data_IF_759207111523
#
_entry.id   IF_759207111523
#
_cell.length_a   1.000
_cell.length_b   1.000
_cell.length_c   1.000
_cell.angle_alpha   90.00
_cell.angle_beta   90.00
_cell.angle_gamma   90.00
#
_symmetry.space_group_name_H-M   'P 1'
#
loop_
_entity.id
_entity.type
_entity.pdbx_description
1 polymer ?
#
# COMPACT_ATOMS: atom_id res chain seq x y z
N UNK A 1 -33.54 74.46 -108.22
CA UNK A 1 -31.86 73.78 -107.93
C UNK A 1 -31.97 73.97 -106.20
N UNK A 2 -32.44 75.19 -105.44
CA UNK A 2 -32.06 75.48 -104.00
C UNK A 2 -33.03 74.64 -103.14
N UNK A 3 -34.12 74.44 -103.58
CA UNK A 3 -35.04 73.45 -102.73
C UNK A 3 -34.25 72.10 -102.76
N UNK A 4 -34.00 71.30 -103.34
CA UNK A 4 -33.25 69.91 -103.90
C UNK A 4 -31.65 69.91 -102.93
N UNK A 5 -30.94 71.07 -103.18
CA UNK A 5 -29.95 71.20 -102.01
C UNK A 5 -30.17 71.00 -100.63
N UNK A 6 -30.94 71.90 -100.44
CA UNK A 6 -31.14 72.18 -99.03
C UNK A 6 -31.59 70.74 -98.05
N UNK A 7 -32.78 69.89 -99.11
CA UNK A 7 -33.56 69.21 -98.68
C UNK A 7 -32.11 67.79 -98.61
N UNK A 8 -31.33 67.89 -99.84
CA UNK A 8 -30.44 66.61 -99.69
C UNK A 8 -29.17 66.94 -98.31
N UNK A 9 -29.05 67.98 -98.15
CA UNK A 9 -27.95 68.65 -97.17
C UNK A 9 -28.83 68.11 -96.03
N UNK A 10 -29.95 68.65 -95.83
CA UNK A 10 -30.69 68.31 -94.63
C UNK A 10 -30.82 67.05 -94.16
N UNK A 11 -31.23 66.14 -95.12
CA UNK A 11 -31.05 64.46 -95.20
C UNK A 11 -29.69 64.04 -94.82
N UNK A 12 -28.50 63.97 -95.05
CA UNK A 12 -27.30 64.14 -94.89
C UNK A 12 -26.88 64.40 -93.60
N UNK A 13 -27.23 65.59 -93.23
CA UNK A 13 -26.70 65.90 -91.77
C UNK A 13 -27.06 65.29 -90.51
N UNK A 14 -28.56 64.64 -91.18
CA UNK A 14 -29.25 64.35 -90.15
C UNK A 14 -28.96 62.76 -90.26
N UNK A 15 -29.13 62.06 -91.13
CA UNK A 15 -28.22 60.76 -91.28
C UNK A 15 -27.28 60.43 -90.71
N UNK A 16 -26.15 61.61 -91.11
CA UNK A 16 -25.06 61.19 -90.43
C UNK A 16 -25.38 61.85 -89.59
N UNK A 17 -25.91 62.57 -88.74
CA UNK A 17 -25.93 62.72 -87.02
C UNK A 17 -26.46 62.18 -86.19
N UNK A 18 -27.59 60.98 -87.00
CA UNK A 18 -28.33 60.30 -85.78
C UNK A 18 -27.11 59.05 -86.27
N UNK A 19 -26.86 58.83 -86.94
CA UNK A 19 -26.09 57.16 -87.64
C UNK A 19 -24.96 58.17 -86.52
N UNK A 20 -24.24 58.67 -86.33
CA UNK A 20 -23.00 58.91 -85.20
C UNK A 20 -23.38 58.91 -83.98
N UNK A 21 -24.65 59.69 -83.72
CA UNK A 21 -24.92 59.93 -82.23
C UNK A 21 -25.45 58.41 -81.67
N UNK A 22 -26.11 57.95 -82.38
CA UNK A 22 -26.54 56.49 -82.09
C UNK A 22 -25.75 55.39 -82.13
N UNK A 23 -25.29 55.64 -83.02
CA UNK A 23 -24.11 54.70 -83.02
C UNK A 23 -22.46 55.10 -81.87
N UNK A 24 -22.28 55.88 -81.65
CA UNK A 24 -20.85 56.16 -80.87
C UNK A 24 -21.83 56.61 -79.30
N UNK A 25 -22.90 56.97 -79.16
CA UNK A 25 -23.69 57.11 -77.37
C UNK A 25 -24.27 55.34 -77.22
N UNK A 26 -24.84 55.04 -78.02
CA UNK A 26 -24.94 53.28 -77.64
C UNK A 26 -23.75 52.31 -77.22
N UNK A 27 -22.85 52.41 -78.46
CA UNK A 27 -21.58 51.35 -78.47
C UNK A 27 -20.87 52.30 -77.21
N UNK A 28 -20.32 53.54 -77.13
CA UNK A 28 -19.62 53.66 -75.57
C UNK A 28 -20.43 53.63 -74.41
N UNK A 29 -21.76 53.48 -74.48
CA UNK A 29 -22.27 54.05 -73.41
C UNK A 29 -23.29 52.45 -73.01
N UNK A 30 -23.42 51.92 -73.65
CA UNK A 30 -23.32 50.24 -73.70
C UNK A 30 -21.97 49.39 -73.75
N UNK A 31 -21.02 49.54 -74.48
CA UNK A 31 -20.06 48.61 -74.02
C UNK A 31 -19.34 49.05 -72.63
N UNK A 32 -19.23 50.49 -72.13
CA UNK A 32 -18.32 51.50 -71.46
C UNK A 32 -19.39 50.79 -69.87
N UNK A 33 -20.54 50.87 -69.65
CA UNK A 33 -21.64 50.84 -68.75
C UNK A 33 -21.86 49.38 -68.11
N UNK A 34 -21.84 48.56 -69.50
CA UNK A 34 -22.12 46.93 -69.36
C UNK A 34 -20.62 46.34 -68.85
N UNK A 35 -20.09 46.71 -69.69
CA UNK A 35 -18.66 45.96 -69.22
C UNK A 35 -17.87 46.60 -67.42
N UNK A 36 -17.70 48.10 -67.69
CA UNK A 36 -17.16 48.10 -65.99
C UNK A 36 -18.38 48.14 -65.00
N UNK A 37 -19.48 48.01 -65.18
CA UNK A 37 -20.88 47.77 -64.28
C UNK A 37 -20.39 46.33 -63.56
N UNK A 38 -20.82 45.49 -64.75
CA UNK A 38 -20.35 44.30 -64.39
C UNK A 38 -18.97 43.58 -63.88
N UNK A 39 -18.29 44.25 -64.45
CA UNK A 39 -16.81 43.67 -64.21
C UNK A 39 -16.47 44.39 -62.79
N UNK A 40 -16.86 45.34 -62.70
CA UNK A 40 -16.52 45.59 -60.73
C UNK A 40 -17.74 45.41 -60.25
N UNK A 41 -18.93 45.26 -60.06
CA UNK A 41 -20.12 44.54 -59.38
C UNK A 41 -19.40 42.97 -59.27
N UNK A 42 -19.26 42.11 -60.15
CA UNK A 42 -19.33 40.98 -60.59
C UNK A 42 -17.51 40.68 -59.50
N UNK A 43 -16.59 41.38 -59.90
CA UNK A 43 -14.97 41.20 -59.14
C UNK A 43 -15.27 41.49 -57.78
N UNK A 44 -16.16 43.18 -57.38
CA UNK A 44 -15.78 43.42 -56.48
C UNK A 44 -16.62 41.86 -55.62
N UNK A 45 -17.72 41.91 -56.03
CA UNK A 45 -19.16 40.91 -54.98
C UNK A 45 -18.48 39.84 -54.67
N UNK A 46 -18.13 38.64 -55.75
CA UNK A 46 -17.71 37.72 -55.80
C UNK A 46 -16.62 37.74 -55.12
N UNK A 47 -15.28 38.70 -55.40
CA UNK A 47 -14.25 38.17 -54.24
C UNK A 47 -14.66 38.78 -52.92
N UNK A 48 -15.20 39.79 -52.66
CA UNK A 48 -15.21 40.27 -51.24
C UNK A 48 -16.16 39.48 -50.28
N UNK A 49 -17.35 39.12 -51.22
CA UNK A 49 -18.06 38.42 -50.30
C UNK A 49 -17.76 36.33 -50.44
N UNK A 50 -16.72 35.65 -51.32
CA UNK A 50 -16.23 34.80 -51.25
C UNK A 50 -15.00 35.14 -49.82
N UNK A 51 -13.98 36.10 -50.61
CA UNK A 51 -13.23 35.91 -49.79
C UNK A 51 -13.78 36.30 -48.09
N UNK A 52 -14.32 37.65 -47.78
CA UNK A 52 -14.83 37.38 -46.39
C UNK A 52 -15.58 36.40 -46.18
N UNK A 53 -16.51 35.69 -46.55
CA UNK A 53 -17.24 34.50 -46.09
C UNK A 53 -16.58 33.27 -45.78
N UNK A 54 -15.62 32.90 -46.79
CA UNK A 54 -14.85 31.60 -46.56
C UNK A 54 -13.93 31.89 -45.33
N UNK A 55 -13.10 33.20 -45.73
CA UNK A 55 -12.24 33.42 -44.65
C UNK A 55 -12.46 33.42 -43.13
N UNK A 56 -13.96 34.05 -43.04
CA UNK A 56 -14.10 34.37 -41.84
C UNK A 56 -15.07 33.39 -40.84
N UNK A 57 -15.52 32.79 -41.95
CA UNK A 57 -16.61 31.18 -41.61
C UNK A 57 -15.77 30.03 -41.57
N UNK A 58 -14.44 29.86 -42.36
CA UNK A 58 -13.46 28.63 -42.30
C UNK A 58 -12.42 29.15 -40.81
N UNK A 59 -12.33 30.22 -41.32
CA UNK A 59 -11.21 30.85 -39.83
C UNK A 59 -12.44 31.02 -38.47
N UNK A 60 -13.46 31.35 -38.19
CA UNK A 60 -14.22 31.50 -36.73
C UNK A 60 -14.61 29.72 -36.44
N UNK A 61 -15.09 29.08 -37.60
CA UNK A 61 -16.11 27.60 -37.50
C UNK A 61 -14.58 26.65 -37.02
N UNK A 62 -13.64 26.26 -37.86
CA UNK A 62 -12.44 26.13 -37.73
C UNK A 62 -11.72 26.63 -36.31
N UNK A 63 -11.47 27.48 -36.33
CA UNK A 63 -10.82 28.07 -35.16
C UNK A 63 -11.86 27.45 -33.60
N UNK A 64 -13.15 27.66 -33.99
CA UNK A 64 -13.68 27.55 -32.60
C UNK A 64 -14.12 25.94 -32.21
N UNK A 65 -14.41 25.32 -33.51
CA UNK A 65 -14.70 23.92 -32.75
C UNK A 65 -13.36 23.10 -33.13
N UNK A 66 -11.93 23.35 -33.27
CA UNK A 66 -11.27 22.91 -32.82
C UNK A 66 -10.63 22.97 -31.12
N UNK A 67 -10.74 24.36 -31.17
CA UNK A 67 -10.36 25.07 -29.48
C UNK A 67 -11.39 24.00 -29.18
N UNK A 68 -12.78 24.67 -29.31
CA UNK A 68 -13.62 24.29 -28.42
C UNK A 68 -13.67 22.59 -28.15
N UNK A 69 -13.45 21.45 -29.08
CA UNK A 69 -13.75 19.98 -29.13
C UNK A 69 -12.58 19.97 -28.40
N UNK A 70 -10.93 20.37 -29.08
CA UNK A 70 -9.40 19.62 -28.26
C UNK A 70 -9.50 20.31 -26.94
N UNK A 71 -9.95 21.68 -26.96
CA UNK A 71 -10.36 21.95 -25.36
C UNK A 71 -10.42 21.26 -24.17
N UNK A 72 -11.98 20.97 -24.78
CA UNK A 72 -13.13 20.31 -23.72
C UNK A 72 -12.87 18.45 -23.70
N UNK A 73 -12.47 17.82 -25.11
CA UNK A 73 -12.04 16.39 -24.96
C UNK A 73 -11.34 16.16 -24.38
N UNK A 74 -9.86 16.83 -24.55
CA UNK A 74 -8.77 16.68 -24.06
C UNK A 74 -8.60 16.74 -22.72
N UNK A 75 -9.18 17.84 -22.05
CA UNK A 75 -9.33 18.10 -20.43
C UNK A 75 -10.25 17.84 -19.90
N UNK A 76 -11.24 17.46 -20.54
CA UNK A 76 -12.27 16.16 -20.15
C UNK A 76 -12.21 15.04 -19.70
N UNK A 77 -11.67 14.08 -20.97
CA UNK A 77 -11.02 13.26 -21.16
C UNK A 77 -9.83 12.71 -20.66
N UNK A 78 -8.98 13.72 -19.72
CA UNK A 78 -7.34 13.42 -19.36
C UNK A 78 -8.02 13.99 -17.72
N UNK A 79 -8.53 14.87 -17.91
CA UNK A 79 -8.79 14.83 -16.32
C UNK A 79 -9.74 13.90 -15.85
N UNK A 80 -10.49 13.30 -16.46
CA UNK A 80 -11.64 12.18 -15.80
C UNK A 80 -10.79 10.82 -15.85
N UNK A 81 -9.93 10.41 -16.85
CA UNK A 81 -9.03 9.26 -16.92
C UNK A 81 -8.23 9.00 -15.75
N UNK A 82 -7.57 10.81 -15.73
CA UNK A 82 -6.26 10.50 -14.72
C UNK A 82 -6.51 10.13 -13.61
N UNK A 83 -7.95 11.09 -13.22
CA UNK A 83 -8.11 11.22 -11.86
C UNK A 83 -8.93 9.84 -11.17
N UNK A 84 -10.00 9.38 -12.50
CA UNK A 84 -10.30 8.29 -12.10
C UNK A 84 -9.40 7.26 -11.73
N UNK A 85 -8.70 7.03 -12.50
CA UNK A 85 -7.37 5.27 -12.63
C UNK A 85 -6.63 6.11 -11.90
N UNK A 86 -6.05 7.10 -11.82
CA UNK A 86 -5.07 7.03 -10.56
C UNK A 86 -5.58 6.81 -8.83
N UNK A 87 -6.58 7.99 -9.25
CA UNK A 87 -7.61 7.14 -8.13
C UNK A 87 -7.85 6.13 -7.53
N UNK A 88 -8.68 4.83 -8.67
CA UNK A 88 -8.96 4.07 -8.29
C UNK A 88 -8.17 3.10 -7.88
N UNK A 89 -7.08 3.00 -9.19
CA UNK A 89 -6.08 2.22 -8.77
C UNK A 89 -4.82 2.14 -7.48
N UNK A 90 -4.46 3.25 -7.55
CA UNK A 90 -3.73 3.73 -5.73
C UNK A 90 -4.43 3.54 -4.94
N UNK A 91 -5.74 3.70 -4.69
CA UNK A 91 -6.32 3.56 -3.68
C UNK A 91 -6.80 2.23 -3.71
N UNK A 92 -7.10 1.39 -4.49
CA UNK A 92 -7.43 -0.23 -4.58
C UNK A 92 -6.19 -0.54 -4.20
N UNK A 93 -5.32 -0.65 -5.19
CA UNK A 93 -3.99 -1.37 -5.39
C UNK A 93 -2.83 -1.04 -3.99
N UNK A 94 -3.10 0.51 -3.30
CA UNK A 94 -2.87 0.30 -2.11
C UNK A 94 -3.15 -0.26 -0.78
N UNK A 95 -4.44 0.19 -0.77
CA UNK A 95 -5.63 -0.48 0.29
C UNK A 95 -5.22 -1.73 0.47
N UNK A 96 -5.82 -2.64 -0.77
CA UNK A 96 -5.49 -3.85 -0.99
C UNK A 96 -4.09 -4.75 -0.80
N UNK A 97 -3.38 -4.27 -1.36
CA UNK A 97 -1.88 -5.08 -1.19
C UNK A 97 -1.55 -4.55 0.23
N UNK A 98 -1.62 -3.16 0.96
CA UNK A 98 -1.14 -3.14 2.36
C UNK A 98 -2.12 -4.11 3.22
N UNK A 99 -3.59 -3.75 3.09
CA UNK A 99 -4.30 -4.96 4.01
C UNK A 99 -3.93 -5.99 3.72
N UNK A 100 -4.13 -6.66 2.96
CA UNK A 100 -3.23 -7.93 2.62
C UNK A 100 -2.00 -8.23 3.08
N UNK A 101 -1.34 -7.93 2.65
CA UNK A 101 0.61 -8.22 3.02
C UNK A 101 0.16 -7.71 4.61
N UNK A 102 0.25 -6.47 4.60
CA UNK A 102 0.22 -6.30 6.53
C UNK A 102 -0.66 -7.69 7.24
N UNK A 103 -1.71 -7.92 7.25
CA UNK A 103 -2.51 -8.81 7.54
C UNK A 103 -1.97 -10.09 7.69
N UNK A 104 -1.64 -10.71 6.21
CA UNK A 104 -1.19 -11.72 6.19
C UNK A 104 0.64 -12.10 6.85
N UNK A 105 1.09 -11.19 6.52
CA UNK A 105 2.37 -10.86 7.41
C UNK A 105 2.35 -10.95 8.60
N UNK A 106 1.73 -10.22 9.48
CA UNK A 106 1.40 -9.89 10.83
C UNK A 106 0.64 -11.21 11.37
N UNK A 107 -0.13 -12.01 11.36
CA UNK A 107 -0.73 -12.95 11.24
C UNK A 107 -0.14 -14.02 11.51
N UNK A 108 0.62 -14.24 10.21
CA UNK A 108 1.61 -15.74 9.80
C UNK A 108 2.78 -15.49 10.52
N UNK A 109 3.10 -14.55 10.58
CA UNK A 109 4.73 -14.09 11.39
C UNK A 109 4.05 -14.17 12.88
N UNK A 110 3.36 -13.16 13.95
CA UNK A 110 3.10 -13.48 14.91
C UNK A 110 2.76 -15.08 15.51
N UNK A 111 1.75 -15.54 14.39
CA UNK A 111 1.54 -16.80 14.91
C UNK A 111 2.40 -17.87 14.76
N UNK A 112 3.21 -17.96 13.91
CA UNK A 112 4.39 -19.07 13.80
C UNK A 112 5.11 -18.78 14.85
N UNK A 113 5.76 -17.34 14.79
CA UNK A 113 6.99 -17.27 15.81
C UNK A 113 6.31 -17.43 17.33
N UNK A 114 4.96 -16.83 17.48
CA UNK A 114 4.69 -17.14 19.11
C UNK A 114 4.48 -18.51 19.39
N UNK A 115 3.75 -19.22 18.54
CA UNK A 115 3.82 -20.64 18.78
C UNK A 115 4.87 -21.66 18.79
N UNK A 116 5.90 -21.11 17.67
CA UNK A 116 7.00 -21.96 17.58
C UNK A 116 8.61 -21.70 19.03
N UNK A 117 7.92 -20.20 18.80
CA UNK A 117 9.21 -19.86 19.95
C UNK A 117 8.79 -20.22 21.47
N UNK A 118 7.18 -20.19 21.67
CA UNK A 118 6.40 -20.35 23.10
C UNK A 118 6.55 -22.03 23.26
N UNK A 119 6.48 -22.83 22.29
CA UNK A 119 6.37 -24.06 22.10
C UNK A 119 8.17 -24.91 22.43
N UNK A 120 8.22 -24.45 21.69
CA UNK A 120 10.48 -25.21 21.81
C UNK A 120 10.46 -24.22 22.90
N UNK A 121 10.67 -23.13 23.52
CA UNK A 121 11.09 -22.70 24.55
C UNK A 121 10.53 -23.25 25.63
N UNK A 122 9.40 -23.29 25.78
CA UNK A 122 8.36 -24.15 27.24
C UNK A 122 8.89 -25.17 27.29
N UNK A 123 8.65 -25.98 26.07
CA UNK A 123 8.99 -27.33 25.98
C UNK A 123 10.66 -27.87 26.70
N UNK A 124 11.53 -26.71 26.10
CA UNK A 124 12.94 -27.84 25.99
C UNK A 124 13.25 -26.80 27.69
N UNK A 125 13.04 -25.53 27.61
CA UNK A 125 13.10 -25.31 29.24
C UNK A 125 12.88 -26.15 30.05
N UNK A 126 11.09 -26.56 30.00
CA UNK A 126 11.03 -27.24 31.22
C UNK A 126 10.77 -28.32 31.43
N UNK A 127 10.89 -29.55 29.98
CA UNK A 127 12.27 -30.53 30.14
C UNK A 127 13.67 -30.56 31.02
N UNK A 128 14.13 -29.58 30.41
CA UNK A 128 15.78 -29.45 30.73
C UNK A 128 15.79 -29.44 31.70
N UNK A 129 15.49 -28.20 32.42
CA UNK A 129 14.88 -27.70 34.41
C UNK A 129 14.59 -28.33 35.05
N UNK A 130 13.56 -29.23 34.49
CA UNK A 130 12.85 -30.01 35.67
C UNK A 130 13.70 -31.39 35.46
N UNK A 131 14.09 -32.19 34.46
CA UNK A 131 14.76 -33.33 34.26
C UNK A 131 16.23 -32.88 34.98
N UNK A 132 16.80 -32.24 35.30
CA UNK A 132 18.24 -31.84 35.44
C UNK A 132 18.09 -31.29 36.78
N UNK A 133 17.22 -30.69 37.12
CA UNK A 133 17.41 -30.10 38.42
C UNK A 133 16.79 -30.85 39.40
N UNK A 134 15.38 -32.15 39.20
CA UNK A 134 14.95 -33.04 39.81
C UNK A 134 15.78 -33.82 39.93
N UNK A 135 16.36 -34.87 39.00
CA UNK A 135 17.66 -35.60 38.76
C UNK A 135 18.64 -35.16 39.88
N UNK A 136 19.25 -34.30 39.68
CA UNK A 136 20.55 -33.94 40.39
C UNK A 136 20.19 -33.34 41.81
N UNK A 137 19.01 -32.92 42.30
CA UNK A 137 18.88 -32.50 43.79
C UNK A 137 18.30 -33.63 44.14
N UNK A 138 17.19 -34.93 43.68
CA UNK A 138 16.77 -36.09 44.58
C UNK A 138 18.13 -36.87 44.26
N UNK A 139 18.83 -37.00 43.17
CA UNK A 139 20.10 -38.09 43.25
C UNK A 139 21.19 -37.02 44.44
N UNK A 140 21.50 -36.06 44.25
CA UNK A 140 22.81 -35.64 45.62
C UNK A 140 21.80 -35.34 46.65
N UNK A 141 20.76 -34.91 46.98
CA UNK A 141 19.93 -35.08 48.27
C UNK A 141 19.88 -36.21 49.02
N UNK A 142 19.08 -36.93 48.38
CA UNK A 142 18.99 -38.29 48.78
C UNK A 142 20.18 -39.09 48.63
N UNK A 143 21.28 -39.10 48.16
CA UNK A 143 22.62 -39.65 48.56
C UNK A 143 23.19 -39.12 49.94
N UNK A 144 23.62 -37.86 49.60
CA UNK A 144 24.19 -37.02 50.80
C UNK A 144 23.11 -36.94 52.30
N UNK A 145 21.89 -36.86 52.34
CA UNK A 145 21.39 -36.93 53.53
C UNK A 145 21.24 -38.59 54.06
N UNK A 146 20.59 -39.26 52.72
CA UNK A 146 20.98 -40.60 53.75
C UNK A 146 22.27 -41.27 53.81
N UNK A 147 23.27 -40.74 52.99
CA UNK A 147 24.46 -41.34 53.65
C UNK A 147 25.42 -40.96 54.66
N UNK A 148 24.74 -39.30 55.23
CA UNK A 148 25.61 -39.03 55.98
C UNK A 148 24.39 -39.56 57.46
N UNK A 149 23.27 -39.23 57.81
CA UNK A 149 22.39 -39.53 58.41
C UNK A 149 22.27 -40.69 58.89
N UNK A 150 22.24 -41.82 57.77
CA UNK A 150 23.05 -43.35 58.12
C UNK A 150 23.57 -43.42 58.72
N UNK A 151 25.33 -42.93 58.22
CA UNK A 151 26.22 -43.21 58.82
C UNK A 151 26.29 -42.41 60.20
N UNK A 152 25.57 -41.18 60.70
CA UNK A 152 26.17 -40.55 61.77
C UNK A 152 24.65 -41.14 62.83
N UNK A 153 23.83 -41.71 62.23
CA UNK A 153 22.84 -42.28 63.52
C UNK A 153 23.44 -43.56 63.87
N UNK A 154 23.77 -44.34 63.28
CA UNK A 154 24.39 -45.46 63.12
C UNK A 154 25.83 -45.59 63.85
N UNK A 155 26.58 -45.13 63.43
CA UNK A 155 27.73 -44.18 64.39
C UNK A 155 27.75 -44.06 66.08
N UNK A 156 26.64 -43.07 66.08
CA UNK A 156 26.47 -42.38 67.09
C UNK A 156 25.74 -43.29 67.94
N UNK A 157 24.73 -43.47 67.34
CA UNK A 157 23.70 -44.59 68.21
C UNK A 157 24.01 -45.96 68.64
N UNK A 158 25.10 -46.37 67.67
CA UNK A 158 25.44 -47.91 68.27
C UNK A 158 26.78 -47.55 69.53
N UNK A 159 27.56 -46.66 68.98
CA UNK A 159 28.75 -46.50 69.69
C UNK A 159 27.94 -46.12 71.11
N UNK A 160 27.05 -45.16 70.82
CA UNK A 160 26.87 -44.19 72.50
C UNK A 160 25.91 -45.69 73.09
N UNK A 161 24.83 -45.98 72.74
CA UNK A 161 23.88 -46.93 73.53
C UNK A 161 24.60 -48.41 73.95
N UNK A 162 25.69 -49.03 72.74
CA UNK A 162 26.50 -49.79 73.01
C UNK A 162 27.05 -49.56 74.15
N UNK A 163 28.10 -48.55 74.14
CA UNK A 163 28.99 -48.20 75.26
C UNK A 163 28.24 -48.02 76.82
N UNK A 164 27.43 -46.83 76.74
CA UNK A 164 26.17 -46.93 77.61
C UNK A 164 25.61 -48.19 78.75
N UNK A 165 25.42 -48.62 77.54
CA UNK A 165 24.34 -50.29 77.96
C UNK A 165 25.20 -50.96 78.37
N UNK A 166 26.27 -51.89 77.66
CA UNK A 166 27.06 -52.16 78.11
C UNK A 166 27.96 -52.00 79.28
N UNK A 167 28.17 -50.59 79.30
CA UNK A 167 28.93 -49.71 80.85
C UNK A 167 28.48 -49.88 82.08
N UNK A 168 26.92 -49.47 82.10
CA UNK A 168 25.89 -49.19 83.19
C UNK A 168 25.64 -51.17 83.50
N UNK A 169 25.02 -51.87 82.41
CA UNK A 169 24.65 -52.63 82.86
C UNK A 169 25.71 -53.90 83.57
N UNK A 170 26.84 -54.03 83.15
CA UNK A 170 27.82 -54.50 83.49
C UNK A 170 28.59 -54.02 84.76
N UNK A 171 28.55 -53.00 85.02
CA UNK A 171 28.90 -52.22 85.96
C UNK A 171 27.60 -52.64 87.02
N UNK A 172 26.38 -52.14 87.14
CA UNK A 172 25.74 -52.32 87.57
C UNK A 172 25.22 -53.40 88.19
N UNK A 173 25.06 -55.12 87.60
CA UNK A 173 24.56 -55.92 87.64
C UNK A 173 25.78 -56.88 88.34
N UNK A 174 27.05 -56.42 87.62
CA UNK A 174 28.25 -56.99 88.83
C UNK A 174 28.56 -56.63 90.41
N UNK A 175 28.34 -54.91 90.14
CA UNK A 175 28.60 -54.75 91.57
C UNK A 175 27.12 -55.02 92.49
N UNK A 176 25.72 -55.36 92.23
CA UNK A 176 24.73 -55.69 92.53
C UNK A 176 24.85 -57.24 92.96
N UNK A 177 24.87 -57.86 91.81
CA UNK A 177 25.02 -59.49 92.21
C UNK A 177 26.46 -59.68 93.37
N UNK A 178 27.15 -59.11 92.57
CA UNK A 178 28.40 -59.72 93.71
C UNK A 178 27.86 -59.05 95.44
N UNK A 179 27.55 -58.43 95.16
CA UNK A 179 27.43 -57.01 96.56
C UNK A 179 26.57 -58.29 96.95
N UNK A 180 25.03 -58.52 97.14
CA UNK A 180 24.13 -59.61 97.14
C UNK A 180 24.14 -60.51 97.53
N UNK A 181 25.53 -61.57 96.37
CA UNK A 181 26.08 -62.59 96.91
C UNK A 181 26.69 -62.77 97.84
N UNK A 182 27.48 -61.91 97.81
CA UNK A 182 28.83 -61.89 99.47
C UNK A 182 27.65 -61.15 100.54
N UNK A 183 26.78 -60.69 100.30
CA UNK A 183 25.98 -60.04 101.48
C UNK A 183 25.19 -61.53 102.24
N UNK A 184 24.13 -62.03 100.99
CA UNK A 184 23.79 -63.57 101.46
C UNK A 184 24.91 -64.31 102.07
N UNK A 185 25.80 -64.91 101.11
CA UNK A 185 26.69 -66.05 101.60
C UNK A 185 27.54 -65.02 103.33
N UNK A 186 27.38 -64.16 103.27
CA UNK A 186 27.97 -63.98 104.67
C UNK A 186 26.93 -64.39 105.99
N UNK A 187 25.63 -63.40 105.67
CA UNK A 187 24.75 -63.67 106.29
C UNK A 187 23.98 -65.29 106.71
N UNK A 188 24.60 -66.22 105.98
CA UNK A 188 24.13 -67.54 105.69
C UNK A 188 25.13 -68.56 106.36
N UNK A 189 26.48 -67.79 106.55
CA UNK A 189 27.66 -68.61 106.87
C UNK A 189 28.23 -68.21 108.45
N UNK A 190 27.64 -67.13 109.23
CA UNK A 190 27.79 -66.40 110.42
C UNK A 190 26.63 -66.22 111.16
N UNK A 191 26.00 -67.50 111.19
CA UNK A 191 24.62 -67.49 112.08
C UNK A 191 24.89 -68.81 111.89
#
# INVERSE_FOLDING_TARGET
CACSCVCWFFCLFVCLFVCLFVCLFVCLFVCLFVCLFVCLFVCLFVCLFVCLFVCLFVCLFVCLFVCLFVCLFVCLFVCLFVCLFVCLFVCLFVCLFVCLFVCLFVCLFVCLFVCLFVCLFVCLFVCLFVCLFVCLFVCLFVCLFVCLFVCLFVCLFVCLFVCLFVCLFVCLFVCLFVCLFVCLFVCLFVC
#
